data_IF_627412382006
#
_entry.id   IF_627412382006
#
_cell.length_a   1.000
_cell.length_b   1.000
_cell.length_c   1.000
_cell.angle_alpha   90.00
_cell.angle_beta   90.00
_cell.angle_gamma   90.00
#
_symmetry.space_group_name_H-M   'P 1'
#
loop_
_entity.id
_entity.type
_entity.pdbx_description
1 polymer ?
#
# COMPACT_ATOMS: atom_id res chain seq x y z
N UNK A 1 0.31 -11.25 -15.13
CA UNK A 1 -0.03 -10.44 -13.35
C UNK A 1 0.77 -8.92 -14.54
N UNK A 2 0.10 -8.11 -15.04
CA UNK A 2 -0.94 -7.30 -15.44
C UNK A 2 -1.06 -5.98 -14.45
N UNK A 3 -0.65 -5.94 -13.34
CA UNK A 3 -0.02 -4.62 -12.43
C UNK A 3 -0.10 -4.66 -11.14
N UNK A 4 0.44 -3.36 -10.63
CA UNK A 4 0.67 -3.17 -9.23
C UNK A 4 -0.72 -3.35 -8.71
N UNK A 5 -1.90 -3.25 -8.87
CA UNK A 5 -3.53 -2.72 -8.36
C UNK A 5 -3.45 -4.88 -7.82
N UNK A 6 -3.59 -5.52 -8.58
CA UNK A 6 -3.44 -7.06 -8.94
C UNK A 6 -2.88 -7.75 -7.59
N UNK A 7 -1.19 -6.72 -8.05
CA UNK A 7 -0.47 -7.36 -6.46
C UNK A 7 -0.87 -6.76 -5.18
N UNK A 8 -1.25 -5.75 -5.29
CA UNK A 8 -2.06 -5.45 -3.60
C UNK A 8 -3.49 -6.68 -3.59
N UNK A 9 -3.86 -6.29 -4.72
CA UNK A 9 -5.26 -7.06 -4.25
C UNK A 9 -4.93 -8.78 -4.04
N UNK A 10 -3.70 -9.16 -4.39
CA UNK A 10 -3.54 -11.07 -4.04
C UNK A 10 -3.04 -10.97 -2.81
N UNK A 11 -2.92 -10.00 -2.13
CA UNK A 11 -2.03 -10.10 -0.75
C UNK A 11 -3.22 -9.70 0.03
N UNK A 12 -5.04 -9.64 -0.22
CA UNK A 12 -5.79 -8.90 0.71
C UNK A 12 -5.58 -6.91 0.84
N UNK A 13 -4.90 -6.74 0.18
CA UNK A 13 -4.22 -5.38 0.03
C UNK A 13 -5.06 -4.39 -0.77
N UNK A 14 -5.02 -3.32 -0.95
CA UNK A 14 -5.92 -2.39 -1.75
C UNK A 14 -4.47 -1.29 -2.47
N UNK A 15 -4.85 -0.59 -3.65
CA UNK A 15 -3.86 0.35 -4.54
C UNK A 15 -4.39 1.33 -5.03
N UNK A 16 -4.46 2.58 -4.64
CA UNK A 16 -4.93 3.85 -5.43
C UNK A 16 -4.33 4.61 -5.76
N UNK A 17 -4.83 5.82 -7.28
CA UNK A 17 -3.64 6.25 -7.78
C UNK A 17 -4.90 7.86 -7.83
N UNK A 18 -3.72 8.91 -7.52
CA UNK A 18 -4.70 9.96 -7.96
C UNK A 18 -3.83 11.65 -8.13
N UNK A 19 -3.82 12.62 -8.63
CA UNK A 19 -3.41 13.27 -8.70
C UNK A 19 -2.79 13.90 -7.19
N UNK A 20 -1.79 14.39 -7.10
CA UNK A 20 -0.99 14.68 -6.24
C UNK A 20 -1.82 16.04 -5.97
N UNK A 21 -1.41 16.94 -4.40
CA UNK A 21 -2.04 17.93 -3.61
C UNK A 21 -1.04 18.72 -4.31
N UNK A 22 0.07 19.02 -4.91
CA UNK A 22 1.07 20.08 -5.52
C UNK A 22 1.55 19.74 -6.55
N UNK A 23 0.26 18.90 -6.88
CA UNK A 23 1.30 18.25 -8.83
C UNK A 23 1.30 17.33 -8.32
N UNK A 24 1.88 16.53 -9.50
CA UNK A 24 2.38 14.85 -9.93
C UNK A 24 0.84 13.83 -9.51
N UNK A 25 1.85 13.23 -8.87
CA UNK A 25 0.39 11.64 -8.91
C UNK A 25 1.15 11.01 -7.28
N UNK A 26 -0.15 10.87 -6.88
CA UNK A 26 0.17 10.12 -5.42
C UNK A 26 -0.33 8.41 -6.22
N UNK A 27 0.46 7.79 -5.17
CA UNK A 27 -0.13 6.21 -5.41
C UNK A 27 0.29 6.28 -3.87
N UNK A 28 -0.86 5.33 -3.08
CA UNK A 28 -1.30 4.94 -1.91
C UNK A 28 -1.28 3.37 -1.96
N UNK A 29 -0.82 2.75 -1.19
CA UNK A 29 -0.66 1.28 -1.20
C UNK A 29 -1.04 0.75 0.46
N UNK A 30 -2.71 0.07 0.44
CA UNK A 30 -2.47 -0.61 1.98
C UNK A 30 -2.43 -2.21 1.91
N UNK A 31 -1.64 -2.57 2.55
CA UNK A 31 -1.31 -3.67 2.53
C UNK A 31 -1.32 -4.12 4.33
N UNK A 32 -1.43 -5.71 4.25
CA UNK A 32 -1.51 -6.51 5.41
C UNK A 32 0.33 -5.95 6.21
N UNK A 33 0.17 -5.83 7.47
CA UNK A 33 1.26 -5.97 7.76
C UNK A 33 1.54 -7.60 8.66
N UNK A 34 2.76 -8.32 9.10
CA UNK A 34 2.31 -9.06 10.09
C UNK A 34 2.19 -8.55 11.29
N UNK A 35 1.44 -9.04 12.14
CA UNK A 35 1.61 -9.20 13.90
C UNK A 35 2.68 -8.41 13.92
N UNK A 36 2.91 -7.40 14.89
CA UNK A 36 3.92 -6.97 15.85
C UNK A 36 4.41 -8.06 16.65
N UNK A 37 5.41 -8.85 16.09
CA UNK A 37 6.53 -9.95 16.88
C UNK A 37 7.19 -8.84 17.61
N UNK A 38 6.70 -8.24 18.59
CA UNK A 38 7.44 -7.58 19.50
C UNK A 38 8.55 -6.10 19.16
N UNK A 39 8.18 -5.34 18.75
CA UNK A 39 9.16 -4.12 18.59
C UNK A 39 8.56 -3.22 19.42
N UNK A 40 9.19 -3.94 20.73
CA UNK A 40 9.09 -2.77 21.80
C UNK A 40 9.71 -1.51 21.40
N UNK A 41 9.14 -0.52 20.73
CA UNK A 41 9.97 1.08 20.99
C UNK A 41 10.19 1.55 22.39
N UNK A 42 11.07 1.61 22.96
CA UNK A 42 11.43 1.95 24.37
C UNK A 42 11.03 3.76 24.44
#
# INVERSE_FOLDING_TARGET
>A
LLGMRERAAAVGGDLRTGPGPVGGFLVEATLPSAPDEGGTLP
#
